data_IF_932348293062
#
_entry.id   IF_932348293062
#
_cell.length_a   1.000
_cell.length_b   1.000
_cell.length_c   1.000
_cell.angle_alpha   90.00
_cell.angle_beta   90.00
_cell.angle_gamma   90.00
#
_symmetry.space_group_name_H-M   'P 1'
#
loop_
_entity.id
_entity.type
_entity.pdbx_description
1 polymer ?
#
# COMPACT_ATOMS: atom_id res chain seq x y z
N UNK A 1 -17.32 -52.17 -24.62
CA UNK A 1 -17.20 -52.37 -22.99
C UNK A 1 -15.34 -52.09 -22.60
N UNK A 2 -15.14 -51.29 -21.91
CA UNK A 2 -13.67 -51.05 -21.28
C UNK A 2 -13.51 -49.58 -20.88
N UNK A 3 -13.62 -49.17 -19.78
CA UNK A 3 -13.44 -48.91 -18.71
C UNK A 3 -12.56 -47.84 -18.88
N UNK A 4 -13.21 -46.52 -18.18
CA UNK A 4 -12.46 -45.03 -17.65
C UNK A 4 -11.40 -45.16 -16.61
N UNK A 5 -10.53 -44.59 -16.81
CA UNK A 5 -10.14 -43.50 -15.64
C UNK A 5 -9.12 -41.81 -15.78
N UNK A 6 -10.09 -40.81 -15.85
CA UNK A 6 -9.57 -39.90 -15.73
C UNK A 6 -9.04 -40.05 -14.70
N UNK A 7 -7.64 -39.34 -14.41
CA UNK A 7 -6.65 -38.93 -13.70
C UNK A 7 -5.73 -37.41 -14.01
N UNK A 8 -6.72 -36.52 -13.59
CA UNK A 8 -7.05 -35.32 -13.71
C UNK A 8 -5.88 -34.95 -11.82
N UNK A 9 -5.03 -34.58 -11.90
CA UNK A 9 -4.63 -34.67 -11.46
C UNK A 9 -3.90 -32.95 -11.02
N UNK A 10 -5.37 -32.63 -10.08
CA UNK A 10 -5.39 -31.11 -9.72
C UNK A 10 -4.48 -30.59 -8.81
N UNK A 11 -3.24 -30.58 -8.75
CA UNK A 11 -2.43 -30.13 -7.97
C UNK A 11 -2.77 -28.64 -7.10
N UNK A 12 -3.30 -28.99 -6.10
CA UNK A 12 -4.21 -27.82 -5.23
C UNK A 12 -2.80 -27.29 -4.20
N UNK A 13 -2.57 -26.15 -5.14
CA UNK A 13 -1.41 -25.39 -4.12
C UNK A 13 -2.57 -24.47 -3.45
N UNK A 14 -2.54 -25.02 -2.03
CA UNK A 14 -2.59 -24.02 -1.15
C UNK A 14 -1.53 -23.03 -0.72
N UNK A 15 -1.68 -21.72 -1.65
CA UNK A 15 -0.61 -20.91 -1.60
C UNK A 15 -1.21 -20.61 -0.07
N UNK A 16 -0.39 -20.47 0.74
CA UNK A 16 -0.62 -19.40 2.11
C UNK A 16 -0.62 -18.29 1.97
N UNK A 17 -2.05 -17.60 1.81
CA UNK A 17 -2.15 -15.55 1.69
C UNK A 17 -1.10 -15.38 3.44
N UNK A 18 -0.45 -15.05 2.95
CA UNK A 18 0.36 -13.87 3.84
C UNK A 18 0.01 -12.96 4.52
N UNK A 19 -1.53 -13.12 5.02
CA UNK A 19 -1.95 -11.99 5.37
C UNK A 19 -0.73 -10.35 6.01
N UNK A 20 -0.72 -9.52 5.43
CA UNK A 20 0.57 -8.71 5.43
C UNK A 20 -0.35 -8.24 6.58
N UNK A 21 0.83 -8.43 8.13
CA UNK A 21 0.33 -7.34 8.84
C UNK A 21 0.48 -6.10 8.52
N UNK A 22 -1.09 -5.58 9.13
CA UNK A 22 -1.28 -4.47 8.84
C UNK A 22 -0.18 -3.89 10.22
N UNK A 23 1.13 -3.13 9.90
CA UNK A 23 1.88 -2.44 10.54
C UNK A 23 0.71 -1.32 11.89
N UNK A 24 1.12 -1.31 12.98
CA UNK A 24 -0.53 -0.35 13.82
C UNK A 24 -0.32 0.84 12.75
N UNK A 25 -1.34 1.25 12.41
CA UNK A 25 -1.78 2.69 11.87
C UNK A 25 -1.46 3.54 13.49
N UNK A 26 -0.48 4.14 13.07
CA UNK A 26 -0.65 5.28 14.25
C UNK A 26 -1.34 6.27 14.04
N UNK A 27 -2.52 6.43 14.63
CA UNK A 27 -3.53 7.07 14.66
C UNK A 27 -2.91 9.02 14.77
N UNK A 28 -2.62 9.15 13.22
CA UNK A 28 -2.00 10.70 13.01
C UNK A 28 -1.10 10.67 11.62
N UNK A 29 -1.13 9.27 11.20
CA UNK A 29 0.05 9.12 10.15
C UNK A 29 -0.88 8.79 8.76
N UNK A 30 -0.57 10.08 7.81
CA UNK A 30 -1.26 10.31 6.72
C UNK A 30 -0.15 9.36 5.36
N UNK A 31 -1.13 8.08 5.09
CA UNK A 31 -0.72 7.08 3.96
C UNK A 31 -1.14 7.79 2.27
N UNK A 32 -0.22 7.79 1.48
CA UNK A 32 -1.25 8.59 0.17
C UNK A 32 -0.69 7.17 -1.12
N UNK A 33 -1.36 7.24 -1.70
CA UNK A 33 -1.07 6.12 -2.73
C UNK A 33 -1.47 7.24 -4.10
N UNK A 34 -1.25 6.71 -5.18
CA UNK A 34 -1.52 7.45 -6.78
C UNK A 34 -2.41 6.96 -6.89
N UNK A 35 -3.75 7.17 -6.82
CA UNK A 35 -5.04 6.60 -7.51
C UNK A 35 -5.30 5.07 -7.52
N UNK A 36 -4.31 4.49 -6.65
CA UNK A 36 -4.47 2.73 -6.71
C UNK A 36 -3.13 2.35 -7.31
N UNK A 37 -1.89 3.34 -8.09
CA UNK A 37 -1.04 2.65 -8.27
C UNK A 37 0.11 3.39 -7.37
N UNK A 38 1.29 2.20 -7.37
CA UNK A 38 1.96 2.85 -6.35
C UNK A 38 2.84 3.75 -6.39
N UNK A 39 3.87 4.46 -5.90
CA UNK A 39 4.55 5.52 -5.81
C UNK A 39 6.21 4.88 -6.04
N UNK A 40 6.92 5.68 -6.58
CA UNK A 40 8.05 5.40 -6.28
C UNK A 40 8.75 6.51 -5.04
N UNK A 41 9.92 5.48 -5.15
CA UNK A 41 11.19 6.70 -4.02
C UNK A 41 11.25 8.48 -4.69
N UNK A 42 10.82 8.18 -6.12
CA UNK A 42 11.29 9.47 -6.82
C UNK A 42 10.11 10.63 -7.09
N UNK A 43 8.76 10.15 -6.40
CA UNK A 43 7.94 10.52 -6.27
C UNK A 43 7.34 11.41 -5.61
N UNK A 44 8.57 11.87 -4.19
CA UNK A 44 7.83 12.45 -3.30
C UNK A 44 7.06 13.60 -3.26
N UNK A 45 7.07 14.88 -4.43
CA UNK A 45 6.74 15.99 -4.90
C UNK A 45 5.27 15.55 -5.47
N UNK A 46 4.82 14.46 -6.08
CA UNK A 46 3.96 13.71 -6.43
C UNK A 46 2.92 13.52 -5.06
N UNK A 47 3.55 12.43 -4.83
CA UNK A 47 2.89 12.19 -3.05
C UNK A 47 2.50 13.36 -2.28
N UNK A 48 2.96 14.09 -2.03
CA UNK A 48 2.72 15.78 -1.37
C UNK A 48 1.52 16.61 -2.01
N UNK A 49 1.30 16.76 -3.40
CA UNK A 49 0.85 17.01 -3.88
C UNK A 49 -1.07 16.25 -3.43
N UNK A 50 -0.72 15.23 -3.48
CA UNK A 50 -2.09 13.83 -3.12
C UNK A 50 -2.19 13.99 -2.02
N UNK A 51 -1.63 14.33 -1.12
CA UNK A 51 -1.62 14.34 0.73
C UNK A 51 -2.16 15.80 0.88
N UNK A 52 -1.68 17.15 0.20
CA UNK A 52 -2.31 18.85 0.32
C UNK A 52 -3.35 18.38 -0.11
N UNK A 53 -4.04 17.52 -1.22
CA UNK A 53 -5.26 17.69 -1.24
C UNK A 53 -6.56 16.48 -0.87
N UNK A 54 -5.61 15.50 -0.02
CA UNK A 54 -6.90 14.87 0.85
C UNK A 54 -6.85 15.73 2.12
N UNK A 55 -5.76 16.55 2.51
CA UNK A 55 -5.88 17.08 4.13
C UNK A 55 -6.44 18.64 3.51
N UNK A 56 -7.01 19.21 2.68
CA UNK A 56 -8.04 20.12 1.79
C UNK A 56 -7.00 21.92 2.37
N UNK A 57 -7.77 22.62 3.12
CA UNK A 57 -6.57 24.07 2.84
C UNK A 57 -6.09 24.06 3.95
N UNK A 58 -5.94 23.40 4.69
CA UNK A 58 -4.67 23.39 6.03
C UNK A 58 -3.21 22.34 5.20
N UNK A 59 -3.50 21.19 4.42
CA UNK A 59 -2.39 20.92 3.63
C UNK A 59 -2.06 19.81 4.69
N UNK A 60 -0.62 19.11 4.78
CA UNK A 60 0.12 17.41 5.04
C UNK A 60 0.66 18.77 6.07
N UNK A 61 0.93 18.29 7.00
CA UNK A 61 1.84 18.51 7.89
C UNK A 61 3.09 17.64 7.84
N UNK A 62 3.94 18.02 7.21
CA UNK A 62 5.18 17.36 6.46
C UNK A 62 6.21 17.68 7.47
N UNK A 63 7.08 16.82 7.65
CA UNK A 63 8.39 16.67 8.30
C UNK A 63 9.64 15.77 7.97
N UNK A 64 10.67 16.02 8.40
CA UNK A 64 12.22 15.08 8.12
C UNK A 64 12.02 13.69 8.34
N UNK A 65 10.74 13.08 8.77
CA UNK A 65 10.56 11.86 8.78
C UNK A 65 9.39 11.35 7.64
N UNK A 66 8.92 12.28 6.65
CA UNK A 66 8.11 11.82 5.86
C UNK A 66 9.07 10.86 4.74
N UNK A 67 8.19 9.72 4.60
CA UNK A 67 9.29 8.71 3.97
C UNK A 67 8.51 7.90 2.76
N UNK A 68 9.23 7.65 1.97
CA UNK A 68 8.67 6.27 0.79
C UNK A 68 8.73 4.97 1.58
N UNK A 69 7.32 4.17 1.83
CA UNK A 69 7.34 3.04 2.59
C UNK A 69 7.61 2.13 1.22
N UNK A 70 8.61 1.40 0.74
CA UNK A 70 9.19 0.63 -0.17
C UNK A 70 8.31 -0.89 -0.30
N UNK A 71 8.06 -1.37 0.87
CA UNK A 71 6.94 -2.61 1.00
C UNK A 71 5.47 -2.27 0.45
N UNK A 72 5.10 -0.92 0.89
CA UNK A 72 3.60 -0.73 0.78
C UNK A 72 3.82 0.14 -1.29
N UNK A 73 4.83 0.94 -1.40
CA UNK A 73 5.01 1.75 -2.48
C UNK A 73 4.12 3.04 -2.24
N UNK A 74 3.79 3.19 -0.87
CA UNK A 74 3.22 4.60 -0.49
C UNK A 74 4.12 5.88 0.08
N UNK A 75 3.82 7.11 0.22
CA UNK A 75 4.69 7.66 0.75
C UNK A 75 3.70 8.19 2.39
N UNK A 76 4.58 7.76 3.33
CA UNK A 76 4.10 7.84 4.32
C UNK A 76 4.10 9.77 5.36
N UNK A 77 3.62 9.87 5.57
CA UNK A 77 3.42 11.72 6.34
C UNK A 77 3.49 11.07 7.72
N UNK A 78 4.66 11.13 9.12
CA UNK A 78 3.78 10.49 10.55
C UNK A 78 2.94 11.73 10.95
N UNK A 79 3.20 13.61 10.33
CA UNK A 79 2.91 14.38 11.37
C UNK A 79 0.85 14.47 10.70
N UNK A 80 0.77 13.64 9.48
CA UNK A 80 -1.00 13.95 9.33
C UNK A 80 -1.22 15.03 8.16
N UNK A 81 -2.60 15.59 8.32
CA UNK A 81 -3.29 17.05 7.71
C UNK A 81 -2.92 17.71 8.98
N UNK A 82 -2.46 19.30 9.06
CA UNK A 82 -2.29 20.16 9.77
C UNK A 82 -3.61 21.02 10.37
#
# INVERSE_FOLDING_TARGET
>A
MRVALALSLSLAQAGCVASAANPPVVAGALRVSNAGEAFGPSDGAAARRVADAQCGAKGVNSSIYDRFDRATGEWVYPGGCA
#
